data_IF_210875080189
#
_entry.id   IF_210875080189
#
_cell.length_a   1.000
_cell.length_b   1.000
_cell.length_c   1.000
_cell.angle_alpha   90.00
_cell.angle_beta   90.00
_cell.angle_gamma   90.00
#
_symmetry.space_group_name_H-M   'P 1'
#
loop_
_entity.id
_entity.type
_entity.pdbx_description
1 polymer ?
#
# COMPACT_ATOMS: atom_id res chain seq x y z
N UNK A 1 27.26 15.65 6.56
CA UNK A 1 26.52 14.93 7.81
C UNK A 1 25.88 15.41 8.40
N UNK A 2 24.44 15.40 8.41
CA UNK A 2 23.76 16.52 9.09
C UNK A 2 22.98 15.44 10.12
N UNK A 3 23.01 15.26 10.93
CA UNK A 3 22.25 14.96 12.10
C UNK A 3 21.06 15.67 12.41
N UNK A 4 19.92 15.22 12.22
CA UNK A 4 18.75 15.58 12.96
C UNK A 4 17.69 14.71 13.26
N UNK A 5 17.38 15.31 14.61
CA UNK A 5 16.28 14.51 15.26
C UNK A 5 15.10 14.72 14.93
N UNK A 6 14.24 13.65 14.57
CA UNK A 6 13.02 13.47 14.08
C UNK A 6 12.11 13.21 15.25
N UNK A 7 11.11 14.14 16.01
CA UNK A 7 10.02 13.72 16.84
C UNK A 7 8.79 12.86 16.24
N UNK A 8 8.56 11.76 16.39
CA UNK A 8 7.25 11.28 16.40
C UNK A 8 6.21 12.04 16.37
N UNK A 9 5.09 12.63 15.44
CA UNK A 9 4.05 13.35 16.38
C UNK A 9 2.68 12.26 15.18
N UNK A 10 2.27 11.06 15.96
CA UNK A 10 0.80 10.29 15.56
C UNK A 10 -0.25 11.57 14.61
N UNK A 11 0.04 11.72 13.54
CA UNK A 11 -1.03 11.97 12.83
C UNK A 11 -2.14 11.21 12.44
N UNK A 12 -2.54 11.16 13.65
CA UNK A 12 -4.50 10.80 13.12
C UNK A 12 -5.09 10.63 11.75
N UNK A 13 -5.08 9.81 10.99
CA UNK A 13 -6.08 10.03 9.48
C UNK A 13 -6.60 9.04 9.07
N UNK A 14 -7.94 8.77 9.51
CA UNK A 14 -9.33 8.74 8.94
C UNK A 14 -9.27 7.11 8.77
N UNK A 15 -10.05 6.25 9.09
CA UNK A 15 -10.89 5.17 9.13
C UNK A 15 -11.76 5.31 7.95
N UNK A 16 -11.49 4.56 6.89
CA UNK A 16 -12.50 4.39 5.73
C UNK A 16 -13.50 3.21 6.49
N UNK A 17 -14.92 3.75 6.38
CA UNK A 17 -15.67 2.81 6.75
C UNK A 17 -16.50 2.17 5.83
N UNK A 18 -16.69 0.94 5.59
CA UNK A 18 -17.21 0.00 4.87
C UNK A 18 -18.77 -0.12 4.72
N UNK A 19 -19.27 0.88 4.30
CA UNK A 19 -20.94 0.55 4.65
C UNK A 19 -21.30 -0.95 4.12
N UNK A 20 -22.30 -1.34 4.98
CA UNK A 20 -22.69 -2.84 4.44
C UNK A 20 -24.03 -1.88 4.19
N UNK A 21 -23.95 -2.40 3.16
CA UNK A 21 -26.37 -2.13 2.97
C UNK A 21 -26.70 -3.37 2.38
N UNK A 22 -27.57 -3.76 3.53
CA UNK A 22 -28.86 -4.86 3.33
C UNK A 22 -30.08 -4.51 2.90
N UNK A 23 -30.55 -4.97 2.28
CA UNK A 23 -31.89 -4.93 1.85
C UNK A 23 -33.14 -4.27 2.01
N UNK A 24 -33.74 -3.75 1.05
CA UNK A 24 -34.99 -3.72 0.69
C UNK A 24 -35.47 -4.31 -0.79
N UNK A 25 -36.63 -4.78 -1.21
CA UNK A 25 -37.57 -5.59 -0.59
C UNK A 25 -38.62 -5.23 -1.74
N UNK A 26 -39.76 -5.96 -2.44
CA UNK A 26 -40.89 -6.18 -3.03
C UNK A 26 -40.43 -6.41 -4.49
N UNK A 27 -41.36 -7.30 -5.15
CA UNK A 27 -42.40 -8.35 -4.64
C UNK A 27 -42.58 -8.62 -6.06
N UNK A 28 -43.13 -9.79 -6.63
CA UNK A 28 -44.19 -10.96 -7.16
C UNK A 28 -44.34 -11.87 -7.07
N UNK A 29 -45.28 -12.78 -6.57
CA UNK A 29 -46.05 -13.92 -6.90
C UNK A 29 -45.76 -14.83 -8.22
N UNK A 30 -45.64 -15.95 -7.83
CA UNK A 30 -46.10 -17.38 -8.09
C UNK A 30 -46.76 -17.76 -6.74
N UNK A 31 -47.60 -18.86 -6.61
CA UNK A 31 -48.22 -20.04 -6.13
C UNK A 31 -47.71 -21.56 -6.69
N UNK A 32 -47.56 -22.43 -5.24
CA UNK A 32 -48.31 -23.75 -5.18
C UNK A 32 -47.64 -24.39 -4.03
N UNK A 33 -48.02 -24.54 -3.30
CA UNK A 33 -48.94 -25.88 -2.54
C UNK A 33 -47.93 -26.62 -2.56
N UNK A 34 -48.02 -27.84 -1.58
CA UNK A 34 -48.54 -28.94 -0.89
C UNK A 34 -48.19 -28.86 0.45
N UNK A 35 -49.97 -29.50 1.53
CA UNK A 35 -49.60 -29.81 2.59
C UNK A 35 -48.52 -30.96 2.80
N UNK A 36 -48.11 -31.08 4.23
CA UNK A 36 -48.97 -31.57 5.58
C UNK A 36 -48.38 -31.60 6.76
N UNK A 37 -49.51 -31.09 7.96
CA UNK A 37 -49.91 -31.42 9.13
C UNK A 37 -48.68 -32.30 9.70
N UNK A 38 -48.56 -32.08 11.09
CA UNK A 38 -49.23 -31.77 11.94
C UNK A 38 -49.10 -31.22 13.37
N UNK A 39 -48.99 -30.48 14.38
CA UNK A 39 -49.44 -30.31 15.71
C UNK A 39 -48.63 -31.18 16.83
N UNK A 40 -47.97 -30.66 18.13
CA UNK A 40 -49.24 -29.70 18.58
C UNK A 40 -48.19 -29.32 19.95
N UNK A 41 -48.71 -27.72 20.29
CA UNK A 41 -49.12 -27.22 21.85
C UNK A 41 -48.00 -27.00 22.88
N UNK A 42 -47.55 -25.99 23.71
CA UNK A 42 -48.18 -25.19 24.35
C UNK A 42 -47.46 -24.41 25.10
N UNK A 43 -47.34 -23.05 25.18
CA UNK A 43 -47.94 -22.02 26.34
C UNK A 43 -47.33 -22.23 27.51
N UNK A 44 -46.68 -21.69 28.25
CA UNK A 44 -47.01 -19.70 28.55
C UNK A 44 -45.65 -20.04 30.09
N UNK A 45 -45.08 -18.57 29.60
CA UNK A 45 -45.80 -17.29 30.27
C UNK A 45 -44.20 -16.96 31.42
N UNK A 46 -43.81 -15.71 31.41
CA UNK A 46 -43.02 -14.83 32.06
C UNK A 46 -42.48 -15.19 33.51
N UNK A 47 -41.37 -14.52 33.90
CA UNK A 47 -41.44 -13.23 34.40
C UNK A 47 -39.71 -12.59 34.76
N UNK A 48 -40.46 -11.44 34.26
CA UNK A 48 -39.04 -10.32 34.76
C UNK A 48 -39.23 -10.02 35.90
N UNK A 49 -37.85 -9.41 37.01
CA UNK A 49 -37.40 -8.37 37.76
C UNK A 49 -35.93 -7.72 37.52
N UNK A 50 -35.72 -6.92 38.32
CA UNK A 50 -34.89 -6.00 37.48
C UNK A 50 -34.27 -5.64 38.53
N UNK A 51 -33.12 -5.17 38.59
CA UNK A 51 -31.93 -4.14 39.19
C UNK A 51 -31.42 -4.28 40.72
N UNK A 52 -29.77 -3.76 40.02
CA UNK A 52 -28.87 -2.94 40.95
C UNK A 52 -28.32 -3.68 42.58
N UNK A 53 -27.16 -3.12 42.76
CA UNK A 53 -26.67 -2.15 43.20
C UNK A 53 -24.82 -2.45 43.29
N UNK A 54 -24.04 -1.34 43.34
CA UNK A 54 -22.85 -1.38 42.65
C UNK A 54 -21.81 -1.29 44.08
N UNK A 55 -20.73 -1.57 44.04
CA UNK A 55 -19.77 -1.06 44.59
C UNK A 55 -18.40 -1.08 44.36
N UNK A 56 -17.63 0.18 44.00
CA UNK A 56 -16.08 0.16 43.93
C UNK A 56 -14.82 -0.28 44.85
N UNK A 57 -14.19 -0.71 43.77
CA UNK A 57 -12.76 -0.64 44.60
C UNK A 57 -11.95 -0.19 43.41
N UNK A 58 -11.38 1.40 43.85
CA UNK A 58 -9.86 1.49 43.34
C UNK A 58 -8.83 0.46 43.31
N UNK A 59 -8.37 0.72 41.58
CA UNK A 59 -6.82 0.15 42.09
C UNK A 59 -6.14 0.75 40.69
N UNK A 60 -5.62 2.16 40.99
CA UNK A 60 -4.94 2.65 40.26
C UNK A 60 -3.31 1.92 40.15
N UNK A 61 -3.57 1.57 39.00
CA UNK A 61 -1.86 0.62 38.44
C UNK A 61 -1.42 1.95 37.52
N UNK A 62 -0.65 2.49 38.34
CA UNK A 62 0.40 3.25 37.70
C UNK A 62 1.14 2.56 36.41
N UNK A 63 0.71 2.41 35.35
CA UNK A 63 1.33 2.47 34.45
C UNK A 63 2.46 3.40 33.86
N UNK A 64 3.72 2.80 34.43
CA UNK A 64 4.64 3.78 34.18
C UNK A 64 4.95 3.83 32.13
N UNK A 65 4.72 4.94 31.95
CA UNK A 65 4.82 4.94 30.93
C UNK A 65 5.68 4.91 30.31
N UNK A 66 6.86 4.04 30.25
CA UNK A 66 8.33 4.39 29.27
C UNK A 66 8.32 5.42 28.22
N UNK A 67 9.03 5.81 28.47
CA UNK A 67 9.21 7.31 27.57
C UNK A 67 10.41 6.50 26.90
N UNK A 68 9.74 5.89 25.88
CA UNK A 68 10.46 5.61 24.57
C UNK A 68 11.61 6.82 24.16
N UNK A 69 12.84 6.61 24.40
CA UNK A 69 13.95 7.33 23.53
C UNK A 69 13.82 7.62 22.22
N UNK A 70 13.70 8.44 21.55
CA UNK A 70 13.69 8.30 20.05
C UNK A 70 14.59 7.42 19.44
N UNK A 71 14.65 6.60 18.85
CA UNK A 71 15.41 5.81 17.94
C UNK A 71 15.95 6.87 16.80
N UNK A 72 17.28 7.24 17.04
CA UNK A 72 18.14 8.16 16.54
C UNK A 72 18.95 7.11 15.29
N UNK A 73 18.01 7.76 14.39
CA UNK A 73 18.06 6.89 12.82
C UNK A 73 19.62 7.76 11.65
N UNK A 74 20.33 7.31 11.81
CA UNK A 74 21.32 7.93 11.11
C UNK A 74 21.03 7.70 9.34
N UNK A 75 20.56 9.06 9.22
CA UNK A 75 20.83 9.19 7.53
C UNK A 75 22.33 9.64 7.00
N UNK A 76 22.42 9.13 5.75
CA UNK A 76 24.08 9.27 5.13
C UNK A 76 22.90 9.77 3.94
N UNK A 77 22.87 10.80 3.47
CA UNK A 77 22.35 11.19 2.92
C UNK A 77 23.83 11.76 1.81
N UNK A 78 23.85 11.85 0.41
CA UNK A 78 24.98 12.74 -0.48
C UNK A 78 24.43 14.27 -0.35
N UNK A 79 22.98 14.55 -0.37
CA UNK A 79 22.71 16.14 -0.76
C UNK A 79 22.24 16.55 0.58
N UNK A 80 21.77 18.29 0.38
CA UNK A 80 21.23 18.55 1.21
C UNK A 80 19.83 18.47 1.63
N UNK A 81 19.61 18.48 2.68
CA UNK A 81 17.32 18.14 2.69
C UNK A 81 17.31 19.37 2.16
N UNK A 82 15.48 19.05 1.98
CA UNK A 82 15.35 20.19 1.17
C UNK A 82 13.85 20.84 2.43
N UNK A 83 14.34 21.87 2.88
CA UNK A 83 13.53 22.54 3.63
C UNK A 83 12.68 23.26 3.47
N UNK A 84 12.28 23.70 2.02
CA UNK A 84 11.33 23.83 1.16
C UNK A 84 9.98 23.01 0.83
N UNK A 85 8.75 23.29 1.99
CA UNK A 85 7.91 22.11 1.71
C UNK A 85 7.17 22.03 0.65
N UNK A 86 7.23 22.94 -0.47
CA UNK A 86 6.57 22.76 -1.62
C UNK A 86 7.24 21.74 -2.80
N UNK A 87 8.67 22.23 -2.74
CA UNK A 87 9.64 21.48 -3.45
C UNK A 87 9.59 19.61 -2.73
N UNK A 88 9.57 19.77 -1.79
CA UNK A 88 9.37 18.18 -1.24
C UNK A 88 8.24 17.53 -1.74
N UNK A 89 7.01 18.05 -1.48
CA UNK A 89 5.74 17.82 -1.93
C UNK A 89 5.54 17.32 -2.89
N UNK A 90 6.03 18.21 -4.06
CA UNK A 90 6.34 17.78 -5.50
C UNK A 90 7.24 16.77 -5.48
N UNK A 91 9.02 16.59 -5.10
CA UNK A 91 9.33 15.30 -5.76
C UNK A 91 8.69 14.27 -4.80
N UNK A 92 7.84 14.16 -3.59
CA UNK A 92 7.02 13.15 -2.98
C UNK A 92 5.79 12.54 -3.64
N UNK A 93 5.49 13.31 -4.64
CA UNK A 93 4.24 13.45 -5.56
C UNK A 93 4.60 12.75 -6.39
N UNK A 94 5.92 13.37 -7.21
CA UNK A 94 6.33 12.55 -8.65
C UNK A 94 6.55 10.97 -8.30
N UNK A 95 7.71 10.99 -6.73
CA UNK A 95 7.49 9.64 -6.12
C UNK A 95 6.69 8.64 -6.23
N UNK A 96 5.44 9.16 -5.64
CA UNK A 96 4.38 7.98 -5.42
C UNK A 96 3.98 7.98 -7.03
N UNK A 97 3.43 8.79 -7.85
CA UNK A 97 3.18 8.26 -8.95
C UNK A 97 4.15 7.20 -10.05
N UNK A 98 5.34 7.44 -9.23
CA UNK A 98 6.81 6.74 -9.97
C UNK A 98 6.78 4.80 -9.41
N UNK A 99 6.20 5.32 -7.83
CA UNK A 99 6.45 3.96 -7.34
C UNK A 99 4.93 3.36 -7.89
N UNK A 100 3.84 4.10 -7.84
CA UNK A 100 2.57 3.06 -8.67
C UNK A 100 2.47 2.87 -9.91
N UNK A 101 3.86 3.11 -10.92
CA UNK A 101 4.71 2.49 -11.87
C UNK A 101 5.18 0.84 -11.60
N UNK A 102 5.93 1.44 -10.81
CA UNK A 102 6.94 0.29 -10.36
C UNK A 102 6.55 -0.82 -10.08
N UNK A 103 5.05 -0.34 -9.22
CA UNK A 103 4.40 -1.57 -8.57
C UNK A 103 3.96 -2.51 -9.87
N UNK A 104 3.96 -1.85 -11.12
CA UNK A 104 3.49 -2.80 -12.45
C UNK A 104 4.35 -3.85 -12.70
N UNK A 105 5.63 -3.48 -12.61
CA UNK A 105 6.99 -4.88 -12.79
C UNK A 105 7.00 -5.55 -11.33
N UNK A 106 5.96 -5.28 -10.46
CA UNK A 106 5.82 -6.15 -9.11
C UNK A 106 4.44 -7.55 -8.93
N UNK A 107 3.62 -7.09 -9.74
CA UNK A 107 2.31 -7.76 -9.87
C UNK A 107 1.06 -7.25 -10.06
N UNK A 108 1.19 -5.66 -9.53
CA UNK A 108 0.24 -4.56 -9.52
C UNK A 108 -0.24 -3.73 -11.07
N UNK A 109 0.08 -4.52 -12.30
CA UNK A 109 -0.31 -4.39 -13.28
C UNK A 109 -1.59 -4.23 -13.88
N UNK A 110 -2.33 -3.14 -14.23
CA UNK A 110 -3.41 -3.02 -14.57
C UNK A 110 -4.11 -4.18 -15.90
N UNK A 111 -4.68 -4.93 -15.62
CA UNK A 111 -5.22 -6.06 -16.39
C UNK A 111 -6.62 -5.67 -17.03
N UNK A 112 -7.07 -6.43 -18.12
CA UNK A 112 -8.29 -6.34 -18.24
C UNK A 112 -8.72 -7.64 -18.58
N UNK A 113 -8.90 -8.80 -17.43
CA UNK A 113 -9.55 -10.07 -17.45
C UNK A 113 -10.00 -10.30 -18.62
N UNK A 114 -11.01 -9.75 -19.45
CA UNK A 114 -11.96 -10.42 -20.68
C UNK A 114 -11.08 -10.66 -21.87
N UNK A 115 -9.77 -10.19 -21.75
CA UNK A 115 -8.77 -10.72 -22.70
C UNK A 115 -7.53 -11.22 -22.45
N UNK A 116 -7.48 -12.80 -22.62
CA UNK A 116 -6.67 -13.39 -22.01
C UNK A 116 -6.23 -14.40 -22.76
N UNK A 117 -4.53 -14.37 -23.15
CA UNK A 117 -3.50 -14.94 -23.85
C UNK A 117 -3.21 -16.35 -23.38
N UNK A 118 -3.87 -17.41 -23.13
CA UNK A 118 -3.00 -18.34 -22.43
C UNK A 118 -1.68 -18.62 -23.20
N UNK A 119 -0.92 -19.39 -22.14
CA UNK A 119 0.53 -19.97 -22.42
C UNK A 119 0.54 -21.10 -21.49
N UNK A 120 1.51 -22.44 -21.80
CA UNK A 120 1.47 -23.18 -21.32
C UNK A 120 2.04 -23.24 -19.77
N UNK A 121 2.17 -22.21 -19.42
CA UNK A 121 3.16 -22.04 -17.84
C UNK A 121 2.68 -20.64 -17.12
N UNK A 122 1.73 -19.99 -17.79
CA UNK A 122 0.87 -18.72 -17.72
C UNK A 122 0.19 -17.31 -17.97
N UNK A 123 -0.64 -17.16 -17.84
CA UNK A 123 -1.95 -16.21 -18.31
C UNK A 123 -1.42 -14.80 -18.44
N UNK A 124 -1.55 -14.18 -20.04
CA UNK A 124 -0.95 -13.64 -20.03
C UNK A 124 -2.71 -12.38 -20.37
N UNK A 125 -2.73 -10.95 -19.87
CA UNK A 125 -3.87 -10.57 -19.73
C UNK A 125 -3.98 -9.20 -20.40
N UNK A 126 -4.66 -8.51 -21.33
CA UNK A 126 -4.35 -7.31 -21.83
C UNK A 126 -4.10 -6.03 -20.75
N UNK A 127 -2.92 -5.30 -21.02
CA UNK A 127 -2.89 -4.23 -20.57
C UNK A 127 -3.91 -3.28 -20.49
N UNK A 128 -4.59 -2.85 -19.47
CA UNK A 128 -5.61 -1.72 -19.35
C UNK A 128 -5.46 -0.26 -18.79
N UNK A 129 -4.11 0.53 -19.51
CA UNK A 129 -4.03 1.75 -19.09
C UNK A 129 -4.41 2.65 -20.36
N UNK A 130 -4.95 3.83 -20.19
CA UNK A 130 -5.64 4.79 -21.14
C UNK A 130 -4.14 4.93 -21.52
N UNK A 131 -4.07 4.88 -23.26
CA UNK A 131 -3.18 5.52 -24.34
C UNK A 131 -1.88 4.48 -24.52
N UNK A 132 -1.83 3.55 -23.63
CA UNK A 132 -0.79 2.75 -23.70
C UNK A 132 -1.75 0.95 -24.45
N UNK A 133 -1.01 0.95 -25.32
CA UNK A 133 -1.74 -0.38 -26.01
C UNK A 133 -0.83 -1.23 -26.84
N UNK A 134 0.90 -0.62 -26.77
CA UNK A 134 2.21 -1.42 -27.10
C UNK A 134 2.99 -1.14 -25.94
N UNK A 135 4.21 -2.19 -26.68
CA UNK A 135 5.41 -1.86 -25.84
C UNK A 135 6.47 -0.64 -25.66
N UNK A 136 5.76 0.28 -27.23
CA UNK A 136 6.82 1.17 -27.42
C UNK A 136 5.92 2.42 -26.40
N UNK A 137 4.58 2.66 -26.28
CA UNK A 137 3.61 3.40 -25.93
C UNK A 137 3.90 3.35 -24.34
N UNK A 138 4.48 2.13 -23.83
CA UNK A 138 4.56 1.94 -22.43
C UNK A 138 5.69 2.55 -21.99
N UNK A 139 7.05 2.02 -23.03
CA UNK A 139 8.39 2.63 -22.59
C UNK A 139 8.44 4.10 -22.64
N UNK A 140 7.46 4.53 -23.63
CA UNK A 140 7.68 6.08 -24.06
C UNK A 140 7.13 6.67 -22.62
N UNK A 141 5.83 5.82 -21.92
CA UNK A 141 5.04 6.58 -20.57
C UNK A 141 6.02 6.29 -19.53
N UNK A 142 6.71 4.89 -19.13
CA UNK A 142 7.41 5.09 -17.86
C UNK A 142 8.67 5.72 -17.79
N UNK A 143 9.45 6.87 -19.33
CA UNK A 143 10.55 7.52 -19.46
C UNK A 143 9.60 9.01 -18.67
N UNK A 144 8.43 9.16 -18.53
CA UNK A 144 8.24 9.96 -17.80
C UNK A 144 8.72 10.39 -16.26
N UNK A 145 9.40 8.94 -15.60
CA UNK A 145 9.53 8.88 -14.16
C UNK A 145 10.19 8.28 -14.11
N UNK A 146 11.26 7.13 -15.06
CA UNK A 146 12.33 6.49 -15.02
C UNK A 146 13.35 6.86 -15.96
N UNK A 147 14.46 6.61 -15.31
CA UNK A 147 15.77 6.32 -16.60
C UNK A 147 15.43 4.89 -17.68
N UNK A 148 16.16 5.20 -18.60
CA UNK A 148 16.20 4.47 -19.62
C UNK A 148 17.03 2.96 -18.96
N UNK A 149 18.00 2.91 -18.21
CA UNK A 149 18.55 2.23 -17.64
C UNK A 149 17.75 1.31 -16.90
N UNK A 150 16.49 1.85 -15.74
CA UNK A 150 15.76 1.21 -15.28
C UNK A 150 14.80 0.25 -15.90
N UNK A 151 14.13 1.03 -17.11
CA UNK A 151 12.92 0.67 -18.00
C UNK A 151 13.51 -0.78 -18.56
N UNK A 152 14.65 -0.75 -19.55
CA UNK A 152 15.19 -1.63 -20.35
C UNK A 152 15.54 -2.70 -19.44
N UNK A 153 15.91 -2.54 -18.13
CA UNK A 153 16.37 -3.61 -17.13
C UNK A 153 14.97 -4.27 -16.44
N UNK A 154 14.23 -3.85 -16.30
CA UNK A 154 12.55 -4.25 -15.92
C UNK A 154 12.06 -5.08 -17.30
N UNK A 155 11.95 -4.17 -18.35
CA UNK A 155 11.20 -5.09 -19.28
C UNK A 155 11.87 -6.11 -20.51
N UNK A 156 13.31 -6.44 -19.94
CA UNK A 156 13.76 -7.24 -20.69
C UNK A 156 13.57 -8.92 -20.05
N UNK A 157 12.35 -8.80 -19.03
CA UNK A 157 11.69 -10.37 -18.57
C UNK A 157 10.53 -10.43 -19.60
N UNK A 158 9.77 -11.25 -19.26
CA UNK A 158 8.92 -11.95 -19.47
C UNK A 158 7.29 -11.37 -19.20
N UNK A 159 7.58 -10.48 -18.16
CA UNK A 159 6.62 -10.19 -17.69
C UNK A 159 5.66 -9.34 -18.36
N UNK A 160 5.85 -8.83 -19.23
CA UNK A 160 5.32 -7.46 -20.60
C UNK A 160 5.50 -8.21 -21.74
N UNK A 161 4.09 -8.66 -22.51
CA UNK A 161 4.49 -9.30 -24.00
C UNK A 161 3.91 -8.45 -24.90
N UNK A 162 3.88 -8.39 -26.17
CA UNK A 162 2.77 -7.79 -27.37
C UNK A 162 2.15 -8.66 -28.17
N UNK A 163 1.07 -9.01 -28.39
CA UNK A 163 0.37 -9.74 -29.23
C UNK A 163 -0.30 -9.42 -30.21
N UNK A 164 -0.38 -9.28 -31.21
CA UNK A 164 -1.19 -9.01 -32.61
C UNK A 164 -1.18 -7.22 -32.52
N UNK A 165 0.03 -6.75 -31.68
CA UNK A 165 -0.20 -5.39 -31.58
C UNK A 165 -0.54 -4.94 -30.53
N UNK A 166 -0.89 -5.35 -29.79
CA UNK A 166 -1.88 -5.09 -28.71
C UNK A 166 -0.59 -5.80 -27.15
N UNK A 167 -0.54 -4.93 -25.99
CA UNK A 167 0.48 -4.98 -24.69
C UNK A 167 -0.45 -6.14 -23.77
N UNK A 168 0.24 -7.13 -23.18
CA UNK A 168 -0.22 -7.80 -22.29
C UNK A 168 0.90 -8.19 -20.62
N UNK A 169 0.17 -8.82 -20.17
CA UNK A 169 1.02 -8.42 -19.12
C UNK A 169 0.57 -9.55 -18.58
N UNK A 170 1.81 -10.60 -17.29
CA UNK A 170 2.08 -11.82 -17.15
C UNK A 170 1.03 -11.40 -15.90
N UNK A 171 -0.04 -12.47 -15.50
CA UNK A 171 -0.66 -12.46 -14.39
C UNK A 171 0.48 -13.69 -13.23
N UNK A 172 1.11 -12.75 -12.45
CA UNK A 172 2.22 -13.07 -11.53
C UNK A 172 1.77 -12.01 -10.14
N UNK A 173 1.34 -12.66 -9.09
CA UNK A 173 1.02 -11.39 -7.88
C UNK A 173 2.41 -11.49 -7.27
N UNK A 174 2.95 -10.71 -6.81
CA UNK A 174 4.02 -11.09 -5.83
C UNK A 174 3.05 -10.11 -4.61
N UNK A 175 3.60 -10.89 -3.16
CA UNK A 175 3.22 -10.58 -2.15
C UNK A 175 3.42 -9.43 -1.54
N UNK A 176 3.42 -9.10 -0.52
CA UNK A 176 3.98 -7.68 -0.14
C UNK A 176 4.60 -8.49 1.66
N UNK A 177 5.73 -7.18 1.74
CA UNK A 177 6.15 -7.55 2.95
C UNK A 177 5.47 -7.19 4.30
N UNK A 178 4.69 -8.27 5.05
CA UNK A 178 4.18 -8.67 5.55
C UNK A 178 4.83 -8.36 7.49
N UNK A 179 6.05 -7.73 7.22
CA UNK A 179 7.18 -7.15 8.71
C UNK A 179 7.48 -5.96 8.03
N UNK A 180 6.56 -5.13 7.10
CA UNK A 180 6.78 -3.80 7.01
C UNK A 180 5.72 -3.05 8.01
N UNK A 181 5.77 -2.25 8.54
CA UNK A 181 5.05 -1.40 9.79
C UNK A 181 4.48 -0.09 8.71
N UNK A 182 4.93 0.33 8.44
CA UNK A 182 5.04 1.78 7.71
C UNK A 182 6.87 2.27 7.30
N UNK A 183 6.55 3.28 6.21
CA UNK A 183 7.87 3.40 5.44
C UNK A 183 7.35 5.17 5.41
N UNK A 184 8.39 5.96 6.02
CA UNK A 184 8.42 7.40 6.10
C UNK A 184 9.43 7.45 5.14
N UNK A 185 9.28 8.98 4.54
CA UNK A 185 10.43 9.23 3.43
C UNK A 185 11.02 10.84 3.88
N UNK A 186 12.11 10.98 3.54
CA UNK A 186 12.94 12.57 3.92
C UNK A 186 13.47 12.75 2.74
N UNK A 187 13.59 13.97 2.03
CA UNK A 187 13.94 14.27 0.48
C UNK A 187 15.23 15.47 0.63
N UNK A 188 16.55 14.89 -0.09
CA UNK A 188 17.34 15.60 -0.13
C UNK A 188 17.64 16.08 -2.00
N UNK A 189 17.80 17.00 -2.34
CA UNK A 189 18.48 17.51 -2.91
C UNK A 189 19.25 18.68 -3.54
N UNK A 190 20.02 18.34 -4.79
CA UNK A 190 21.01 19.74 -4.97
C UNK A 190 20.37 20.26 -6.33
N UNK A 191 20.09 21.53 -5.92
CA UNK A 191 19.34 22.42 -6.54
C UNK A 191 20.49 22.72 -8.32
N UNK A 192 21.28 22.52 -7.93
CA UNK A 192 22.78 23.41 -8.81
C UNK A 192 23.41 21.57 -10.05
N UNK A 193 22.90 20.94 -8.93
CA UNK A 193 23.38 19.93 -10.16
C UNK A 193 21.79 19.24 -10.62
N UNK A 194 20.81 19.26 -9.84
CA UNK A 194 19.60 19.14 -10.23
C UNK A 194 19.77 17.25 -10.06
N UNK A 195 19.93 17.21 -9.03
CA UNK A 195 19.76 15.96 -8.55
C UNK A 195 19.74 15.39 -7.26
N UNK A 196 19.38 14.20 -6.92
CA UNK A 196 18.62 13.81 -5.39
C UNK A 196 18.36 12.86 -5.56
N UNK A 197 18.23 12.31 -3.69
CA UNK A 197 17.39 10.99 -3.39
C UNK A 197 16.45 11.48 -2.26
N UNK A 198 15.30 10.39 -2.41
CA UNK A 198 14.80 9.82 -1.33
C UNK A 198 15.18 8.69 -0.35
N UNK A 199 15.21 9.26 0.98
CA UNK A 199 15.96 8.42 2.00
C UNK A 199 14.38 7.54 2.10
N UNK A 200 14.10 6.60 2.45
CA UNK A 200 12.84 5.56 2.70
C UNK A 200 13.48 4.86 3.77
N UNK A 201 12.89 5.43 5.14
CA UNK A 201 12.87 4.76 6.56
C UNK A 201 11.68 3.96 6.78
N UNK A 202 12.40 2.79 6.46
CA UNK A 202 11.24 1.20 6.34
C UNK A 202 11.07 0.79 8.17
N UNK A 203 10.37 1.29 9.15
CA UNK A 203 10.08 0.51 10.09
C UNK A 203 9.38 -0.40 10.28
N UNK A 204 9.80 -1.25 10.98
CA UNK A 204 9.83 -3.16 10.83
C UNK A 204 8.78 -3.54 12.15
N UNK A 205 7.78 -4.08 11.77
CA UNK A 205 7.13 -4.96 12.84
C UNK A 205 7.45 -6.31 12.73
N UNK A 206 7.16 -7.04 13.91
CA UNK A 206 6.92 -8.31 14.07
C UNK A 206 5.70 -8.84 14.99
N UNK A 207 5.55 -10.33 15.02
CA UNK A 207 4.30 -10.76 15.71
C UNK A 207 4.44 -11.60 17.07
N UNK A 208 4.17 -11.15 17.85
CA UNK A 208 4.04 -12.60 18.98
C UNK A 208 3.10 -13.50 19.27
N UNK A 209 3.77 -14.86 18.62
CA UNK A 209 2.78 -15.97 18.45
C UNK A 209 1.86 -16.21 19.61
N UNK A 210 2.25 -15.71 21.27
CA UNK A 210 1.82 -16.08 21.99
C UNK A 210 -0.10 -15.19 22.71
N UNK A 211 0.26 -13.86 22.33
CA UNK A 211 -0.58 -12.86 22.12
C UNK A 211 -1.26 -12.52 21.08
N UNK A 212 -0.72 -13.00 20.14
CA UNK A 212 -2.09 -12.70 18.67
C UNK A 212 -1.48 -11.10 18.38
N UNK A 213 -0.44 -10.41 19.08
CA UNK A 213 -0.21 -8.65 18.60
C UNK A 213 1.01 -8.31 17.99
N UNK A 214 0.60 -7.50 17.04
CA UNK A 214 1.94 -7.15 16.22
C UNK A 214 2.65 -6.09 17.01
N UNK A 215 4.10 -5.89 17.13
CA UNK A 215 4.84 -4.92 17.67
C UNK A 215 5.92 -4.52 17.25
N UNK A 216 6.42 -2.80 17.41
CA UNK A 216 7.44 -2.66 16.55
C UNK A 216 8.52 -3.49 17.25
N UNK A 217 9.50 -3.94 15.86
CA UNK A 217 11.20 -4.18 16.05
C UNK A 217 11.72 -3.28 17.02
N UNK A 218 11.72 -1.61 16.97
CA UNK A 218 12.75 -0.96 17.05
C UNK A 218 14.05 -0.80 15.90
N UNK A 219 14.11 -2.07 14.70
CA UNK A 219 14.77 -1.58 13.33
C UNK A 219 13.76 -0.92 12.45
N UNK A 220 14.86 -0.14 11.88
CA UNK A 220 14.52 0.66 10.74
C UNK A 220 15.71 0.46 10.04
N UNK A 221 15.35 0.51 8.52
CA UNK A 221 16.04 -0.01 7.25
C UNK A 221 16.17 1.48 6.35
N UNK A 222 16.89 2.04 5.77
CA UNK A 222 17.33 2.93 4.98
C UNK A 222 17.73 2.83 3.68
N UNK A 223 16.97 3.10 2.74
CA UNK A 223 16.54 2.62 1.22
C UNK A 223 16.99 4.69 0.28
N UNK A 224 17.65 4.11 -0.06
CA UNK A 224 18.00 5.52 -1.22
C UNK A 224 17.60 5.55 -2.26
N UNK A 225 16.56 6.41 -2.68
CA UNK A 225 15.99 6.46 -3.71
C UNK A 225 16.64 7.37 -4.68
N UNK A 226 17.39 7.46 -5.50
CA UNK A 226 17.88 8.94 -6.59
C UNK A 226 16.90 8.65 -7.70
N UNK A 227 17.15 10.73 -8.31
CA UNK A 227 16.40 10.97 -9.13
C UNK A 227 17.40 12.31 -9.63
N UNK A 228 16.65 12.31 -10.88
CA UNK A 228 17.23 14.05 -11.73
C UNK A 228 15.81 14.86 -11.64
N UNK A 229 16.36 15.90 -11.30
CA UNK A 229 15.16 16.83 -11.84
C UNK A 229 15.25 17.42 -13.12
N UNK A 230 14.14 16.87 -13.95
CA UNK A 230 13.83 17.32 -15.29
C UNK A 230 12.83 18.26 -15.46
N UNK A 231 12.45 18.90 -16.45
CA UNK A 231 11.77 19.90 -17.11
C UNK A 231 10.22 19.49 -16.16
N UNK A 232 10.25 17.99 -16.47
CA UNK A 232 8.33 17.60 -16.26
C UNK A 232 8.52 16.57 -14.80
N UNK A 233 9.58 17.18 -14.17
CA UNK A 233 9.59 16.78 -12.38
C UNK A 233 10.45 15.38 -12.16
N UNK A 234 10.50 15.08 -11.23
CA UNK A 234 11.82 13.71 -10.71
C UNK A 234 11.35 12.84 -11.50
N UNK A 235 12.46 12.13 -12.33
CA UNK A 235 13.22 11.13 -13.06
C UNK A 235 13.85 10.09 -11.91
N UNK A 236 13.57 8.78 -12.10
CA UNK A 236 14.41 8.16 -11.14
C UNK A 236 15.24 7.27 -11.54
N UNK A 237 16.15 6.83 -10.69
CA UNK A 237 17.22 5.71 -11.16
C UNK A 237 17.45 4.29 -10.48
N UNK A 238 16.84 4.65 -9.47
CA UNK A 238 16.77 3.69 -8.38
C UNK A 238 15.37 3.39 -7.49
N UNK A 239 14.81 2.44 -7.29
CA UNK A 239 13.54 1.89 -6.69
C UNK A 239 13.46 1.27 -5.67
N UNK A 240 13.12 0.95 -4.39
CA UNK A 240 13.10 0.38 -3.19
C UNK A 240 13.22 -0.92 -3.76
N UNK A 241 13.80 -2.53 -2.77
CA UNK A 241 13.82 -3.27 -3.13
C UNK A 241 12.68 -3.98 -2.31
N UNK A 242 11.92 -3.01 -1.25
CA UNK A 242 11.07 -4.04 -0.27
C UNK A 242 9.90 -4.21 -0.87
N UNK A 243 9.38 -5.69 -1.00
CA UNK A 243 8.61 -6.50 -1.37
C UNK A 243 8.30 -7.78 -0.32
#
# INVERSE_FOLDING_TARGET
MVRKQITLHKRLLCAFVVSTMLLAGCGKDVSESVENTQTESIVEESKEVVSKKETSVEASAESDVEEETPVEINIEAHYPPVEDSALRDKILADYADAYGYWMWFAGAAPMNSDYVKEEENCNYYAFDYPGITTMDELKKFLRTRFTDEIIESKLEGDFFREYDGRLYVMDAARGSNIFIDHVDYEVYYDVEKSEGEIAALIYRHDFDDKTGETYLTGEVDVEYIRFNMEDDGAVFSTFPTIW
#
